data_IF_369446165572
#
_entry.id   IF_369446165572
#
_cell.length_a   1.000
_cell.length_b   1.000
_cell.length_c   1.000
_cell.angle_alpha   90.00
_cell.angle_beta   90.00
_cell.angle_gamma   90.00
#
_symmetry.space_group_name_H-M   'P 1'
#
loop_
_entity.id
_entity.type
_entity.pdbx_description
1 polymer ?
#
# COMPACT_ATOMS: atom_id res chain seq x y z
N UNK A 1 51.07 -5.24 -53.79
CA UNK A 1 52.83 -5.13 -53.67
C UNK A 1 52.84 -3.81 -53.64
N UNK A 2 52.64 -2.86 -52.79
CA UNK A 2 53.20 -1.34 -52.88
C UNK A 2 54.53 -1.48 -51.79
N UNK A 3 55.56 -1.36 -52.83
CA UNK A 3 57.08 -1.00 -52.22
C UNK A 3 56.61 0.03 -51.60
N UNK A 4 56.95 0.53 -50.44
CA UNK A 4 57.06 1.10 -48.75
C UNK A 4 58.01 2.69 -49.20
N UNK A 5 57.27 3.54 -49.19
CA UNK A 5 58.06 4.84 -49.19
C UNK A 5 59.61 5.33 -48.80
N UNK A 6 59.60 4.62 -48.01
CA UNK A 6 60.96 4.11 -47.22
C UNK A 6 61.76 3.62 -48.42
N UNK A 7 61.58 2.79 -49.48
CA UNK A 7 62.73 2.11 -50.08
C UNK A 7 62.84 3.14 -51.27
N UNK A 8 62.06 3.80 -51.72
CA UNK A 8 62.19 4.97 -52.37
C UNK A 8 62.95 5.82 -52.06
N UNK A 9 63.25 6.41 -50.90
CA UNK A 9 63.57 7.73 -50.46
C UNK A 9 64.78 7.33 -50.41
N UNK A 10 65.53 5.77 -50.15
CA UNK A 10 66.68 5.53 -50.37
C UNK A 10 67.41 4.83 -51.56
N UNK A 11 66.92 5.32 -52.60
CA UNK A 11 67.52 4.84 -53.96
C UNK A 11 67.56 6.77 -54.87
N UNK A 12 66.74 7.44 -54.41
CA UNK A 12 66.81 8.74 -55.23
C UNK A 12 67.74 9.23 -53.91
N UNK A 13 67.92 8.68 -52.86
CA UNK A 13 69.54 9.45 -51.94
C UNK A 13 70.44 8.96 -52.92
N UNK A 14 70.53 7.86 -52.65
CA UNK A 14 71.46 7.42 -53.55
C UNK A 14 72.42 7.49 -54.75
N UNK A 15 71.43 7.79 -55.63
CA UNK A 15 71.24 8.28 -57.13
C UNK A 15 72.08 9.70 -57.28
N UNK A 16 72.24 10.10 -56.12
CA UNK A 16 72.84 11.82 -56.15
C UNK A 16 73.83 12.31 -55.10
N UNK A 17 73.92 11.47 -53.78
CA UNK A 17 75.32 11.14 -53.01
C UNK A 17 76.47 10.50 -53.92
N UNK A 18 75.97 9.43 -54.71
CA UNK A 18 77.05 8.98 -55.05
C UNK A 18 77.87 9.69 -56.59
N UNK A 19 77.03 10.24 -57.58
CA UNK A 19 78.13 11.13 -58.49
C UNK A 19 78.54 12.13 -57.90
N UNK A 20 78.08 13.17 -57.06
CA UNK A 20 78.76 13.91 -55.89
C UNK A 20 79.88 13.40 -55.26
N UNK A 21 80.34 12.58 -54.75
CA UNK A 21 81.40 11.74 -54.23
C UNK A 21 81.80 11.58 -55.00
N UNK A 22 81.77 10.73 -55.94
CA UNK A 22 82.29 10.62 -57.52
C UNK A 22 83.29 11.48 -58.22
N UNK A 23 82.43 13.36 -58.65
CA UNK A 23 83.04 14.48 -58.75
C UNK A 23 83.50 14.69 -57.57
N UNK A 24 83.79 14.85 -56.09
CA UNK A 24 84.91 15.00 -55.21
C UNK A 24 86.10 14.41 -55.65
N UNK A 25 85.96 13.19 -55.52
CA UNK A 25 87.27 12.08 -55.64
C UNK A 25 87.89 12.52 -57.31
N UNK A 26 87.15 12.80 -57.95
CA UNK A 26 88.08 13.11 -59.40
C UNK A 26 88.70 14.64 -59.10
N UNK A 27 87.87 15.48 -58.56
CA UNK A 27 88.49 16.83 -58.49
C UNK A 27 90.25 16.81 -57.64
N UNK A 28 89.55 15.98 -56.45
CA UNK A 28 90.85 15.63 -55.73
C UNK A 28 92.26 14.67 -56.36
N UNK A 29 91.64 14.14 -57.61
CA UNK A 29 92.62 13.24 -58.68
C UNK A 29 93.08 14.12 -59.21
N UNK A 30 92.66 14.80 -59.93
CA UNK A 30 93.15 16.12 -60.93
C UNK A 30 93.79 16.83 -59.80
N UNK A 31 93.38 17.74 -58.59
CA UNK A 31 94.10 18.15 -58.40
C UNK A 31 95.62 17.77 -57.41
N UNK A 32 95.78 16.17 -57.43
CA UNK A 32 96.87 15.38 -57.25
C UNK A 32 97.70 15.18 -58.20
N UNK A 33 97.45 15.28 -59.83
CA UNK A 33 97.80 15.03 -60.96
C UNK A 33 99.27 15.26 -60.89
N UNK A 34 100.32 14.69 -60.76
CA UNK A 34 101.86 14.97 -61.61
C UNK A 34 102.57 16.17 -60.32
N UNK A 35 102.27 15.85 -59.15
CA UNK A 35 103.04 16.25 -57.89
C UNK A 35 104.00 15.22 -57.26
N UNK A 36 105.30 15.87 -57.00
CA UNK A 36 105.96 14.90 -55.64
C UNK A 36 104.90 15.15 -54.50
N UNK A 37 104.43 13.92 -53.43
CA UNK A 37 104.05 13.19 -52.59
C UNK A 37 104.46 14.45 -51.53
N UNK A 38 105.56 14.37 -51.07
CA UNK A 38 106.51 15.18 -49.83
C UNK A 38 107.50 15.95 -50.29
N UNK A 39 107.31 17.46 -50.17
CA UNK A 39 108.15 18.39 -50.47
C UNK A 39 107.85 19.07 -49.27
N UNK A 40 108.62 18.74 -47.73
CA UNK A 40 108.37 19.29 -46.33
C UNK A 40 108.64 20.60 -46.18
N UNK A 41 109.52 20.89 -47.38
CA UNK A 41 110.01 22.51 -47.21
C UNK A 41 109.06 24.23 -47.90
N UNK A 42 108.40 23.18 -48.35
CA UNK A 42 107.57 24.38 -49.49
C UNK A 42 106.07 24.87 -48.68
N UNK A 43 105.90 26.29 -48.47
CA UNK A 43 104.67 26.44 -48.10
C UNK A 43 103.41 26.03 -48.69
N UNK A 44 101.98 25.48 -47.84
CA UNK A 44 101.04 25.60 -48.80
C UNK A 44 100.58 26.53 -49.65
N UNK A 45 100.58 26.49 -51.05
CA UNK A 45 99.69 27.28 -51.93
C UNK A 45 98.88 27.67 -51.75
N UNK A 46 98.11 28.93 -51.08
CA UNK A 46 96.59 29.50 -50.73
C UNK A 46 95.79 29.84 -52.15
N UNK A 47 96.69 30.18 -53.37
CA UNK A 47 95.45 30.15 -54.58
C UNK A 47 95.20 28.78 -55.18
N UNK A 48 95.82 27.98 -54.66
CA UNK A 48 95.19 26.60 -55.59
C UNK A 48 94.21 25.78 -54.57
N UNK A 49 94.59 26.07 -52.98
CA UNK A 49 93.09 25.73 -52.08
C UNK A 49 92.29 26.73 -52.35
N UNK A 50 92.39 27.91 -52.45
CA UNK A 50 91.64 29.07 -52.96
C UNK A 50 90.52 28.31 -54.34
N UNK A 51 91.01 28.14 -55.59
CA UNK A 51 90.54 27.63 -56.63
C UNK A 51 89.81 26.62 -56.21
N UNK A 52 90.30 24.78 -55.52
CA UNK A 52 90.13 24.19 -54.92
C UNK A 52 88.33 24.39 -54.27
N UNK A 53 88.66 24.86 -53.09
CA UNK A 53 87.64 25.53 -52.56
C UNK A 53 86.29 26.22 -53.32
N UNK A 54 87.10 27.03 -54.44
CA UNK A 54 85.43 27.54 -55.21
C UNK A 54 84.92 26.57 -56.26
N UNK A 55 85.63 25.66 -56.80
CA UNK A 55 85.02 23.81 -57.32
C UNK A 55 84.06 23.85 -56.39
N UNK A 56 84.48 23.29 -55.37
CA UNK A 56 83.54 22.13 -54.11
C UNK A 56 82.73 23.45 -53.68
N UNK A 57 82.77 24.74 -53.12
CA UNK A 57 81.95 25.60 -52.88
C UNK A 57 80.75 25.89 -54.19
N UNK A 58 81.54 25.97 -55.63
CA UNK A 58 80.83 26.75 -56.21
C UNK A 58 79.41 25.45 -57.62
N UNK A 59 79.98 24.56 -57.25
CA UNK A 59 80.08 22.93 -58.42
C UNK A 59 79.56 21.91 -57.48
N UNK A 60 79.77 21.37 -55.85
CA UNK A 60 79.59 20.48 -55.17
C UNK A 60 78.64 21.40 -54.50
N UNK A 61 78.74 22.28 -53.95
CA UNK A 61 77.94 22.88 -53.11
C UNK A 61 76.48 23.23 -53.65
N UNK A 62 76.61 23.50 -54.71
CA UNK A 62 75.44 23.89 -55.71
C UNK A 62 74.58 22.71 -55.89
N UNK A 63 74.86 21.19 -55.84
CA UNK A 63 74.24 20.08 -56.16
C UNK A 63 73.57 19.62 -55.11
N UNK A 64 74.46 20.17 -53.83
CA UNK A 64 74.09 19.37 -52.30
C UNK A 64 72.71 20.74 -51.93
N UNK A 65 72.82 21.91 -52.75
CA UNK A 65 71.95 22.74 -52.19
C UNK A 65 70.80 22.34 -52.97
N UNK A 66 70.71 21.97 -54.22
CA UNK A 66 69.34 21.71 -54.82
C UNK A 66 68.97 20.40 -54.36
N UNK A 67 69.97 19.68 -54.18
CA UNK A 67 69.05 18.23 -53.56
C UNK A 67 68.42 18.26 -52.08
N UNK A 68 69.22 19.51 -51.45
CA UNK A 68 68.14 19.96 -49.81
C UNK A 68 66.96 20.72 -50.14
N UNK A 69 66.83 20.99 -51.35
CA UNK A 69 65.54 21.92 -51.98
C UNK A 69 64.79 20.93 -52.16
N UNK A 70 65.02 19.54 -53.22
CA UNK A 70 64.31 18.54 -53.37
C UNK A 70 63.69 17.48 -52.19
N UNK A 71 64.95 17.48 -51.40
CA UNK A 71 64.53 16.71 -49.91
C UNK A 71 63.40 17.52 -49.29
N UNK A 72 63.82 18.72 -48.92
CA UNK A 72 62.94 19.95 -48.17
C UNK A 72 61.41 19.59 -48.78
N UNK A 73 60.97 19.38 -50.42
CA UNK A 73 60.17 19.37 -50.62
C UNK A 73 59.26 18.14 -50.78
N UNK A 74 59.96 17.03 -50.80
CA UNK A 74 59.53 15.69 -50.42
C UNK A 74 59.07 15.53 -49.20
N UNK A 75 59.71 16.19 -48.26
CA UNK A 75 59.40 16.18 -46.86
C UNK A 75 58.08 17.17 -46.81
N UNK A 76 58.08 18.41 -47.19
CA UNK A 76 56.93 18.85 -46.85
C UNK A 76 55.56 18.39 -47.60
N UNK A 77 56.08 17.38 -48.81
CA UNK A 77 54.80 16.43 -49.42
C UNK A 77 54.18 15.65 -48.61
N UNK A 78 55.58 15.06 -48.22
CA UNK A 78 54.86 13.73 -47.03
C UNK A 78 54.20 14.23 -45.98
N UNK A 79 54.62 15.09 -45.56
CA UNK A 79 53.55 16.27 -44.65
C UNK A 79 52.55 16.51 -44.69
N UNK A 80 52.02 17.34 -45.81
CA UNK A 80 50.71 17.36 -45.79
C UNK A 80 49.96 16.07 -46.49
N UNK A 81 50.92 15.38 -46.58
CA UNK A 81 49.77 13.74 -46.53
C UNK A 81 49.68 13.30 -44.96
N UNK A 82 50.30 13.10 -44.31
CA UNK A 82 50.25 13.36 -42.95
C UNK A 82 49.34 13.84 -42.14
N UNK A 83 49.55 14.84 -42.53
CA UNK A 83 48.35 15.89 -42.19
C UNK A 83 46.69 15.78 -42.36
N UNK A 84 46.63 15.52 -43.72
CA UNK A 84 45.22 14.93 -44.36
C UNK A 84 44.74 13.51 -43.86
N UNK A 85 46.03 12.86 -43.22
CA UNK A 85 45.38 11.56 -42.80
C UNK A 85 44.80 11.46 -41.58
N UNK A 86 46.42 12.58 -41.05
CA UNK A 86 45.35 12.49 -39.23
C UNK A 86 43.61 13.53 -39.51
N UNK A 87 43.43 14.59 -40.00
CA UNK A 87 42.73 14.58 -39.93
C UNK A 87 41.56 13.54 -40.33
N UNK A 88 41.53 13.05 -41.06
CA UNK A 88 40.35 11.91 -41.05
C UNK A 88 40.63 11.25 -40.32
N UNK A 89 41.43 10.59 -39.52
CA UNK A 89 41.34 9.61 -38.24
C UNK A 89 41.22 10.83 -37.33
N UNK A 90 40.90 12.23 -36.91
CA UNK A 90 40.62 12.92 -35.83
C UNK A 90 38.96 12.47 -36.30
N UNK A 91 38.56 13.12 -37.58
CA UNK A 91 36.71 13.32 -37.96
C UNK A 91 36.07 11.71 -37.38
N UNK A 92 36.89 10.87 -37.87
CA UNK A 92 36.47 9.44 -37.26
C UNK A 92 36.30 9.34 -35.92
N UNK A 93 37.39 9.84 -34.72
CA UNK A 93 37.02 10.03 -33.97
C UNK A 93 35.82 10.68 -33.35
N UNK A 94 35.89 11.57 -33.56
CA UNK A 94 34.71 12.83 -33.35
C UNK A 94 33.20 12.17 -33.64
N UNK A 95 33.16 11.53 -34.77
CA UNK A 95 31.68 10.92 -35.24
C UNK A 95 31.85 9.54 -33.61
N UNK A 96 32.97 8.83 -33.81
CA UNK A 96 32.95 7.80 -32.56
C UNK A 96 32.46 8.14 -31.27
N UNK A 97 33.17 9.54 -30.69
CA UNK A 97 32.54 10.60 -29.99
C UNK A 97 31.48 10.67 -29.43
N UNK A 98 30.61 11.02 -30.65
CA UNK A 98 28.91 11.53 -30.84
C UNK A 98 28.46 10.30 -30.88
N UNK A 99 28.61 9.12 -31.83
CA UNK A 99 27.71 8.20 -31.05
C UNK A 99 27.74 7.52 -30.09
N UNK A 100 29.02 7.62 -29.06
CA UNK A 100 29.25 6.92 -28.20
C UNK A 100 28.57 8.04 -27.00
N UNK A 101 28.09 8.98 -26.97
CA UNK A 101 27.61 10.23 -26.51
C UNK A 101 26.32 10.20 -26.40
N UNK A 102 25.43 9.59 -27.58
CA UNK A 102 24.27 9.06 -27.91
C UNK A 102 23.65 8.07 -27.15
N UNK A 103 25.15 7.12 -27.16
CA UNK A 103 24.47 5.38 -26.89
C UNK A 103 23.94 5.66 -24.95
N UNK A 104 25.35 6.54 -24.38
CA UNK A 104 24.64 6.98 -23.09
C UNK A 104 23.77 7.53 -22.84
N UNK A 105 23.62 8.56 -23.53
CA UNK A 105 22.28 8.81 -23.55
C UNK A 105 20.90 8.26 -23.36
N UNK A 106 21.14 6.97 -24.19
CA UNK A 106 19.83 6.17 -24.19
C UNK A 106 19.76 5.09 -23.14
N UNK A 107 21.51 4.69 -22.50
CA UNK A 107 21.55 3.93 -21.64
C UNK A 107 20.64 4.49 -20.42
N UNK A 108 21.15 5.94 -20.40
CA UNK A 108 20.47 6.81 -19.05
C UNK A 108 19.46 6.63 -18.87
N UNK A 109 18.57 6.77 -20.26
CA UNK A 109 16.87 6.54 -20.00
C UNK A 109 16.45 5.23 -20.07
N UNK A 110 17.19 4.49 -20.55
CA UNK A 110 16.61 2.94 -20.13
C UNK A 110 16.69 2.61 -18.62
N UNK A 111 18.05 3.22 -17.99
CA UNK A 111 17.83 3.13 -16.83
C UNK A 111 16.84 3.50 -15.57
N UNK A 112 16.32 4.68 -16.31
CA UNK A 112 15.14 5.61 -15.35
C UNK A 112 14.20 4.60 -15.65
N UNK A 113 13.79 4.16 -16.65
CA UNK A 113 12.88 3.52 -17.01
C UNK A 113 12.73 2.22 -16.17
N UNK A 114 13.99 1.41 -16.09
CA UNK A 114 14.42 0.09 -15.53
C UNK A 114 14.17 0.10 -14.45
N UNK A 115 14.69 1.62 -13.43
CA UNK A 115 14.38 1.95 -11.90
C UNK A 115 12.72 2.02 -11.63
N UNK A 116 11.93 2.52 -12.89
CA UNK A 116 10.01 3.04 -12.16
C UNK A 116 9.79 1.46 -12.47
N UNK A 117 10.15 0.36 -13.35
CA UNK A 117 9.85 -0.51 -13.06
C UNK A 117 10.22 -1.48 -12.10
N UNK A 118 11.37 -1.27 -11.71
CA UNK A 118 11.85 -2.13 -10.37
C UNK A 118 10.90 -1.54 -9.17
N UNK A 119 10.47 -0.16 -9.12
CA UNK A 119 10.02 -0.18 -7.91
C UNK A 119 8.52 -0.37 -7.88
N UNK A 120 7.88 -0.72 -9.06
CA UNK A 120 6.36 -0.90 -9.26
C UNK A 120 6.80 -2.39 -8.64
N UNK A 121 7.64 -3.12 -9.71
CA UNK A 121 7.81 -4.73 -9.11
C UNK A 121 8.10 -5.02 -7.29
N UNK A 122 8.64 -4.32 -6.44
CA UNK A 122 9.07 -3.57 -5.57
C UNK A 122 7.83 -3.69 -4.46
N UNK A 123 7.25 -2.99 -5.30
CA UNK A 123 5.72 -2.83 -4.52
C UNK A 123 4.53 -4.07 -4.53
N UNK A 124 4.90 -4.69 -5.61
CA UNK A 124 3.91 -5.82 -5.80
C UNK A 124 4.28 -6.92 -5.22
N UNK A 125 5.78 -7.17 -4.96
CA UNK A 125 6.30 -8.18 -4.26
C UNK A 125 5.69 -7.84 -2.26
N UNK A 126 5.50 -6.71 -1.91
CA UNK A 126 5.34 -6.41 -0.83
C UNK A 126 3.84 -6.57 -0.65
N UNK A 127 3.22 -6.59 -1.32
CA UNK A 127 1.74 -6.58 -1.41
C UNK A 127 1.88 -8.51 -1.26
N UNK A 128 2.16 -9.01 -2.18
CA UNK A 128 2.35 -10.54 -2.26
C UNK A 128 3.20 -11.06 -0.88
N UNK A 129 3.86 -10.95 -0.22
CA UNK A 129 4.44 -11.14 0.64
C UNK A 129 3.41 -11.13 2.23
N UNK A 130 2.84 -10.18 1.93
CA UNK A 130 1.68 -9.61 2.96
C UNK A 130 0.29 -10.36 2.87
N UNK A 131 -0.17 -10.88 1.88
CA UNK A 131 -0.98 -11.64 1.02
C UNK A 131 -0.84 -12.93 1.70
N UNK A 132 1.08 -13.24 1.12
CA UNK A 132 1.19 -14.65 1.36
C UNK A 132 0.91 -15.06 3.24
N UNK A 133 1.33 -14.36 3.68
CA UNK A 133 1.46 -14.35 5.11
C UNK A 133 0.26 -14.19 5.80
N UNK A 134 -0.90 -13.41 5.61
CA UNK A 134 -2.17 -13.28 5.59
C UNK A 134 -3.05 -14.11 5.42
N UNK A 135 -2.97 -15.51 4.19
CA UNK A 135 -4.04 -16.26 3.70
C UNK A 135 -3.31 -17.32 5.11
N UNK A 136 -1.91 -17.48 4.95
CA UNK A 136 -1.07 -18.66 6.00
C UNK A 136 -1.66 -18.06 7.60
N UNK A 137 -2.04 -17.00 8.04
CA UNK A 137 -2.60 -16.73 9.03
C UNK A 137 -4.40 -16.95 8.80
N UNK A 138 -5.13 -17.10 8.27
CA UNK A 138 -6.33 -17.27 7.78
C UNK A 138 -6.47 -18.93 8.05
N UNK A 139 -5.15 -19.77 7.55
CA UNK A 139 -5.49 -21.23 7.45
C UNK A 139 -5.35 -21.72 9.21
N UNK A 140 -4.06 -20.89 9.56
CA UNK A 140 -3.81 -21.53 10.58
C UNK A 140 -5.32 -21.23 12.15
N UNK A 141 -6.43 -19.64 11.60
CA UNK A 141 -7.55 -19.86 11.65
C UNK A 141 -7.89 -20.94 11.59
N UNK A 142 -8.23 -21.03 10.56
CA UNK A 142 -9.50 -22.45 10.29
C UNK A 142 -8.77 -23.52 10.70
N UNK A 143 -7.50 -23.99 10.88
CA UNK A 143 -6.83 -24.97 11.37
C UNK A 143 -7.06 -25.04 13.19
N UNK A 144 -7.05 -24.19 13.47
CA UNK A 144 -7.46 -24.15 15.08
C UNK A 144 -9.50 -24.30 15.01
N UNK A 145 -9.83 -23.65 14.42
CA UNK A 145 -11.01 -24.04 14.68
C UNK A 145 -11.35 -25.33 14.55
N UNK A 146 -10.92 -26.12 13.45
CA UNK A 146 -11.13 -27.73 13.08
C UNK A 146 -10.56 -28.26 14.48
N UNK A 147 -9.35 -27.68 15.04
CA UNK A 147 -8.92 -28.55 16.34
C UNK A 147 -10.14 -28.87 17.24
N UNK A 148 -10.38 -27.34 17.48
CA UNK A 148 -11.40 -26.73 18.66
C UNK A 148 -12.77 -27.75 18.58
N UNK A 149 -13.34 -27.82 17.23
CA UNK A 149 -14.47 -28.81 17.20
C UNK A 149 -13.97 -30.21 16.86
N UNK A 150 -13.30 -30.29 16.72
CA UNK A 150 -12.92 -32.24 17.09
C UNK A 150 -12.47 -32.62 18.24
N UNK A 151 -11.84 -31.73 19.30
CA UNK A 151 -11.94 -32.11 20.69
C UNK A 151 -13.39 -32.06 21.18
N UNK A 152 -14.40 -31.96 20.79
CA UNK A 152 -15.41 -32.32 21.80
C UNK A 152 -16.18 -33.28 21.06
N UNK A 153 -16.45 -33.87 21.58
CA UNK A 153 -16.88 -35.76 21.49
C UNK A 153 -18.18 -35.98 20.94
N UNK A 154 -18.64 -35.02 20.49
CA UNK A 154 -20.57 -35.36 19.46
C UNK A 154 -20.15 -34.87 18.05
N UNK A 155 -19.06 -34.26 18.20
CA UNK A 155 -18.84 -33.56 16.31
C UNK A 155 -19.60 -32.72 15.88
N UNK A 156 -20.44 -31.92 17.61
CA UNK A 156 -21.15 -30.75 17.36
C UNK A 156 -19.84 -29.44 17.30
N UNK A 157 -19.97 -28.23 16.66
CA UNK A 157 -19.95 -27.37 16.68
C UNK A 157 -18.73 -26.53 18.15
N UNK A 158 -17.82 -26.47 18.47
CA UNK A 158 -17.40 -26.11 19.69
C UNK A 158 -18.42 -24.49 20.42
N UNK A 159 -18.45 -23.40 19.62
CA UNK A 159 -19.13 -22.39 19.48
C UNK A 159 -20.49 -22.45 20.28
N UNK A 160 -21.20 -23.54 19.10
CA UNK A 160 -22.79 -23.98 19.25
C UNK A 160 -22.66 -24.41 20.59
N UNK A 161 -21.55 -25.17 21.40
CA UNK A 161 -21.97 -26.12 22.36
C UNK A 161 -22.12 -25.06 23.90
N UNK A 162 -21.11 -24.27 23.48
CA UNK A 162 -20.41 -22.86 24.29
C UNK A 162 -21.64 -21.92 24.84
N UNK A 163 -22.03 -21.91 23.28
CA UNK A 163 -23.61 -20.64 23.49
C UNK A 163 -24.79 -21.43 24.45
N UNK A 164 -24.66 -22.77 24.03
CA UNK A 164 -25.84 -23.58 24.41
C UNK A 164 -25.68 -23.26 26.14
N UNK A 165 -24.47 -24.10 26.72
CA UNK A 165 -24.00 -24.13 28.08
C UNK A 165 -24.16 -22.38 28.99
N UNK A 166 -23.45 -21.47 27.65
CA UNK A 166 -23.94 -20.47 28.11
C UNK A 166 -25.96 -19.99 28.54
N UNK A 167 -26.12 -20.26 27.90
CA UNK A 167 -27.77 -19.85 27.65
C UNK A 167 -28.36 -20.55 28.79
N UNK A 168 -27.74 -21.82 29.03
CA UNK A 168 -28.60 -22.84 30.48
C UNK A 168 -28.29 -22.54 32.08
N UNK A 169 -27.31 -20.77 32.03
CA UNK A 169 -26.47 -20.95 33.19
C UNK A 169 -27.41 -19.79 33.55
N UNK A 170 -27.50 -18.50 32.05
CA UNK A 170 -28.67 -17.30 32.61
C UNK A 170 -29.91 -17.16 32.80
N UNK A 171 -30.27 -16.94 33.83
CA UNK A 171 -31.08 -16.42 34.13
C UNK A 171 -32.33 -15.21 33.61
N UNK A 172 -33.12 -15.16 32.63
CA UNK A 172 -33.61 -13.78 31.77
C UNK A 172 -34.76 -13.50 32.66
N UNK A 173 -34.10 -12.12 32.73
CA UNK A 173 -35.82 -10.94 33.51
C UNK A 173 -36.31 -10.15 32.14
N UNK A 174 -37.20 -9.13 32.61
CA UNK A 174 -37.72 -8.16 31.77
C UNK A 174 -36.56 -7.18 31.73
N UNK A 175 -35.94 -7.10 32.66
CA UNK A 175 -34.86 -5.64 32.54
C UNK A 175 -33.17 -6.25 32.05
N UNK A 176 -33.35 -5.44 30.67
CA UNK A 176 -32.38 -5.27 29.62
C UNK A 176 -30.76 -5.42 30.25
N UNK A 177 -30.81 -4.62 31.01
CA UNK A 177 -29.42 -4.28 32.17
C UNK A 177 -28.99 -5.20 32.56
N UNK A 178 -30.21 -5.81 33.38
CA UNK A 178 -29.73 -7.13 34.11
C UNK A 178 -29.43 -8.13 33.87
N UNK A 179 -30.15 -8.43 33.01
CA UNK A 179 -29.77 -9.69 31.83
C UNK A 179 -28.53 -9.37 30.99
N UNK A 180 -27.92 -8.42 30.47
CA UNK A 180 -26.47 -8.06 30.22
C UNK A 180 -25.35 -8.51 31.00
N UNK A 181 -25.97 -7.87 32.24
CA UNK A 181 -24.52 -8.19 33.48
C UNK A 181 -24.48 -9.87 33.25
N UNK A 182 -25.61 -9.80 33.62
CA UNK A 182 -25.73 -11.85 34.46
C UNK A 182 -25.35 -12.86 33.40
N UNK A 183 -25.52 -12.11 32.05
CA UNK A 183 -25.10 -12.59 30.72
C UNK A 183 -23.42 -12.66 30.75
N UNK A 184 -22.69 -11.51 31.15
CA UNK A 184 -21.50 -11.01 31.06
C UNK A 184 -20.74 -11.89 32.36
N UNK A 185 -21.62 -11.95 33.19
CA UNK A 185 -21.15 -12.77 34.78
C UNK A 185 -21.15 -14.38 34.36
N UNK A 186 -21.83 -14.80 33.96
CA UNK A 186 -22.05 -16.54 33.58
C UNK A 186 -21.08 -16.69 32.29
N UNK A 187 -20.40 -15.66 31.46
CA UNK A 187 -19.64 -15.91 30.42
C UNK A 187 -18.52 -15.59 31.02
N UNK A 188 -17.74 -14.45 31.84
CA UNK A 188 -16.93 -14.64 32.29
C UNK A 188 -17.08 -16.42 33.16
N UNK A 189 -17.63 -16.91 34.20
CA UNK A 189 -17.10 -17.88 34.84
C UNK A 189 -16.67 -19.33 33.77
N UNK A 190 -17.81 -19.17 33.02
CA UNK A 190 -17.61 -19.89 31.56
C UNK A 190 -16.57 -20.52 30.73
N UNK A 191 -16.23 -18.75 30.10
CA UNK A 191 -14.65 -18.43 29.68
C UNK A 191 -13.50 -19.17 30.48
N UNK A 192 -13.30 -18.55 32.01
CA UNK A 192 -12.11 -19.18 32.30
C UNK A 192 -12.41 -20.84 32.67
N UNK A 193 -13.76 -21.16 33.01
CA UNK A 193 -13.52 -22.75 32.87
C UNK A 193 -13.01 -23.98 31.55
N UNK A 194 -12.92 -22.93 30.36
CA UNK A 194 -12.32 -23.33 28.69
C UNK A 194 -11.79 -22.56 28.35
N UNK A 195 -10.53 -21.58 29.62
CA UNK A 195 -9.83 -21.05 28.86
C UNK A 195 -8.64 -21.15 27.98
N UNK A 196 -8.61 -22.18 28.10
CA UNK A 196 -7.20 -22.81 27.83
C UNK A 196 -7.30 -23.33 25.90
N UNK A 197 -8.78 -23.53 25.83
CA UNK A 197 -8.88 -23.58 24.48
C UNK A 197 -9.30 -22.73 23.35
N UNK A 198 -10.18 -21.75 24.36
CA UNK A 198 -10.65 -20.51 23.66
C UNK A 198 -9.88 -19.10 23.37
N UNK A 199 -8.56 -19.25 24.44
CA UNK A 199 -7.77 -18.22 24.49
C UNK A 199 -6.75 -18.21 23.00
N UNK A 200 -6.55 -19.79 22.63
CA UNK A 200 -5.52 -19.72 21.68
C UNK A 200 -6.42 -18.99 19.94
N UNK A 201 -8.38 -19.25 19.98
CA UNK A 201 -8.48 -18.61 19.27
C UNK A 201 -8.87 -17.23 19.33
N UNK A 202 -9.03 -16.70 20.22
CA UNK A 202 -9.27 -14.95 20.44
C UNK A 202 -7.85 -14.59 20.24
N UNK A 203 -6.62 -14.94 20.51
CA UNK A 203 -5.17 -14.78 19.86
C UNK A 203 -5.15 -14.27 18.61
N UNK A 204 -5.74 -15.56 18.14
CA UNK A 204 -5.32 -16.00 16.54
C UNK A 204 -6.32 -14.49 15.50
N UNK A 205 -7.18 -14.33 16.11
CA UNK A 205 -8.23 -13.40 15.49
C UNK A 205 -7.57 -11.68 15.87
N UNK A 206 -7.38 -12.07 17.03
CA UNK A 206 -6.41 -10.28 17.65
C UNK A 206 -5.35 -10.23 16.64
N UNK A 207 -4.36 -11.11 16.21
CA UNK A 207 -3.03 -11.10 15.73
C UNK A 207 -3.21 -10.90 14.19
N UNK A 208 -4.58 -11.59 13.81
CA UNK A 208 -4.92 -11.51 12.14
C UNK A 208 -5.11 -10.11 11.96
N UNK A 209 -6.33 -9.31 12.71
CA UNK A 209 -6.53 -8.11 12.29
C UNK A 209 -5.19 -7.02 13.08
N UNK A 210 -4.65 -7.40 13.92
CA UNK A 210 -3.24 -6.33 14.02
C UNK A 210 -2.19 -6.37 12.81
N UNK A 211 -2.66 -7.78 12.24
CA UNK A 211 -1.14 -7.85 11.11
C UNK A 211 -2.10 -7.00 9.90
N UNK A 212 -3.13 -6.64 9.61
CA UNK A 212 -4.22 -5.92 8.72
C UNK A 212 -3.95 -4.48 9.12
N UNK A 213 -3.78 -3.99 10.59
CA UNK A 213 -3.89 -2.75 11.04
C UNK A 213 -2.47 -2.18 11.11
N UNK A 214 -1.47 -2.71 11.26
CA UNK A 214 -0.21 -2.23 11.27
C UNK A 214 0.85 -2.55 9.87
N UNK A 215 0.17 -2.96 9.01
CA UNK A 215 0.29 -2.85 7.84
C UNK A 215 0.83 -1.66 7.27
N UNK A 216 1.53 -1.30 6.31
CA UNK A 216 2.11 0.23 5.61
C UNK A 216 1.11 0.40 4.36
N UNK A 217 -0.38 -0.40 3.91
CA UNK A 217 -0.67 -0.68 2.54
C UNK A 217 -2.24 0.49 3.21
N UNK A 218 -2.58 1.01 1.91
CA UNK A 218 -4.09 1.69 2.06
C UNK A 218 -4.83 1.55 3.18
N UNK A 219 -5.19 2.49 3.28
CA UNK A 219 -6.89 1.94 4.24
C UNK A 219 -7.79 1.68 3.48
N UNK A 220 -8.13 1.42 2.38
CA UNK A 220 -9.10 0.68 1.70
C UNK A 220 -8.54 -0.48 1.32
N UNK A 221 -7.10 -1.12 1.12
CA UNK A 221 -6.59 -2.26 1.05
C UNK A 221 -7.19 -3.13 2.96
N UNK A 222 -6.68 -2.40 4.40
CA UNK A 222 -6.98 -2.97 5.13
C UNK A 222 -8.61 -3.42 5.73
N UNK A 223 -8.93 -2.26 5.08
CA UNK A 223 -10.67 -2.42 5.07
C UNK A 223 -10.87 -3.56 3.64
N UNK A 224 -10.60 -3.95 2.95
CA UNK A 224 -10.37 -4.71 1.72
C UNK A 224 -10.60 -6.06 2.86
N UNK A 225 -9.03 -6.64 3.68
CA UNK A 225 -8.77 -7.77 4.31
C UNK A 225 -9.49 -7.91 5.29
N UNK A 226 -9.75 -6.54 6.14
CA UNK A 226 -11.00 -6.90 7.02
C UNK A 226 -11.71 -7.46 6.78
N UNK A 227 -12.69 -7.22 5.45
CA UNK A 227 -14.08 -8.01 4.87
C UNK A 227 -13.64 -9.09 5.12
N UNK A 228 -12.48 -9.40 4.45
CA UNK A 228 -12.26 -10.86 3.68
C UNK A 228 -11.90 -12.17 5.73
N UNK A 229 -11.87 -11.36 6.15
CA UNK A 229 -11.49 -11.82 7.35
C UNK A 229 -12.96 -12.13 7.98
N UNK A 230 -13.46 -10.76 8.08
CA UNK A 230 -14.70 -10.97 8.55
C UNK A 230 -15.41 -12.02 7.95
N UNK A 231 -15.72 -12.49 6.97
CA UNK A 231 -16.48 -13.40 6.18
C UNK A 231 -16.44 -14.86 6.79
N UNK A 232 -14.83 -15.00 7.66
CA UNK A 232 -15.40 -16.26 7.71
C UNK A 232 -15.63 -16.65 9.21
N UNK A 233 -16.05 -15.82 9.99
CA UNK A 233 -16.93 -15.94 11.56
C UNK A 233 -18.02 -16.01 10.83
N UNK A 234 -18.32 -17.09 11.64
CA UNK A 234 -19.70 -17.62 12.16
C UNK A 234 -20.87 -16.90 13.10
N UNK A 235 -21.95 -16.68 12.87
CA UNK A 235 -22.96 -16.26 13.61
C UNK A 235 -22.13 -16.42 15.58
N UNK A 236 -21.89 -17.86 15.92
CA UNK A 236 -21.76 -17.99 17.24
C UNK A 236 -20.59 -17.61 17.22
N UNK A 237 -19.28 -17.77 16.69
CA UNK A 237 -18.29 -17.33 17.19
C UNK A 237 -18.16 -15.08 16.95
N UNK A 238 -18.90 -14.77 16.31
CA UNK A 238 -19.19 -13.09 16.31
C UNK A 238 -19.85 -13.32 17.97
N UNK A 239 -20.84 -13.70 18.04
CA UNK A 239 -21.74 -13.34 19.67
C UNK A 239 -20.54 -13.57 20.55
N UNK A 240 -19.88 -15.01 20.26
CA UNK A 240 -18.01 -15.30 21.60
C UNK A 240 -17.75 -13.85 21.36
N UNK A 241 -17.15 -13.64 20.14
CA UNK A 241 -16.01 -12.07 20.21
C UNK A 241 -16.81 -10.94 20.88
N UNK A 242 -18.30 -10.65 20.72
CA UNK A 242 -19.03 -9.65 21.57
C UNK A 242 -18.84 -9.71 22.61
N UNK A 243 -19.24 -10.93 23.39
CA UNK A 243 -19.17 -11.35 25.08
C UNK A 243 -17.58 -11.09 25.48
N UNK A 244 -16.82 -11.44 24.29
CA UNK A 244 -15.44 -11.41 24.72
C UNK A 244 -15.02 -10.05 25.32
N UNK A 245 -15.42 -9.09 23.98
CA UNK A 245 -14.86 -8.06 23.84
C UNK A 245 -15.41 -7.04 25.59
N UNK A 246 -16.61 -7.72 25.89
CA UNK A 246 -16.97 -6.74 27.16
C UNK A 246 -15.88 -7.51 28.94
N UNK A 247 -14.86 -8.14 28.27
CA UNK A 247 -13.63 -8.73 29.41
C UNK A 247 -13.14 -8.08 29.32
N UNK A 248 -11.94 -8.26 30.82
CA UNK A 248 -10.69 -7.65 31.16
C UNK A 248 -9.87 -7.99 29.68
N UNK A 249 -9.87 -9.22 29.01
CA UNK A 249 -9.37 -9.95 28.09
C UNK A 249 -9.25 -9.36 26.91
N UNK A 250 -10.71 -9.11 26.46
CA UNK A 250 -10.94 -8.09 25.19
C UNK A 250 -10.74 -6.94 24.87
N UNK A 251 -10.45 -6.36 26.01
CA UNK A 251 -10.11 -4.61 26.49
C UNK A 251 -9.36 -4.22 25.10
N UNK A 252 -7.82 -4.50 24.92
CA UNK A 252 -7.31 -4.36 23.85
C UNK A 252 -7.90 -4.74 22.38
N UNK A 253 -8.41 -5.84 22.50
CA UNK A 253 -9.27 -5.75 20.85
C UNK A 253 -10.16 -5.04 20.47
N UNK A 254 -11.79 -4.86 21.31
CA UNK A 254 -12.23 -3.55 21.60
C UNK A 254 -11.97 -2.58 20.55
N UNK A 255 -10.66 -1.54 20.23
CA UNK A 255 -10.63 -0.97 19.43
C UNK A 255 -11.05 -1.16 17.84
N UNK A 256 -10.41 -2.33 17.84
CA UNK A 256 -10.17 -3.05 16.30
C UNK A 256 -11.40 -3.72 15.86
N UNK A 257 -12.29 -4.01 16.87
CA UNK A 257 -13.52 -4.83 16.76
C UNK A 257 -13.94 -3.67 16.32
N UNK A 258 -14.57 -2.54 16.79
CA UNK A 258 -15.20 -1.04 15.87
C UNK A 258 -14.32 -0.43 14.80
N UNK A 259 -13.33 -0.42 15.23
CA UNK A 259 -12.48 0.23 13.31
C UNK A 259 -12.67 -0.62 11.80
N UNK A 260 -12.75 -1.95 12.63
CA UNK A 260 -13.03 -2.40 11.22
C UNK A 260 -14.32 -3.07 10.86
N UNK A 261 -15.39 -3.32 11.85
CA UNK A 261 -16.48 -3.42 12.05
C UNK A 261 -17.14 -4.85 12.12
N UNK A 262 -16.09 -5.36 12.88
CA UNK A 262 -16.13 -6.45 13.01
C UNK A 262 -17.43 -7.66 13.11
N UNK A 263 -18.18 -7.02 13.97
CA UNK A 263 -19.49 -7.12 14.81
C UNK A 263 -20.84 -7.14 13.23
N UNK A 264 -20.23 -6.65 12.54
CA UNK A 264 -21.61 -5.85 11.65
C UNK A 264 -22.74 -6.88 11.41
N UNK A 265 -22.40 -8.31 10.94
CA UNK A 265 -23.51 -9.28 10.97
C UNK A 265 -23.86 -9.81 11.99
N UNK A 266 -23.94 -9.63 13.28
CA UNK A 266 -24.12 -10.08 14.56
C UNK A 266 -25.70 -9.81 14.57
N UNK A 267 -26.36 -10.79 14.22
CA UNK A 267 -27.81 -10.29 14.44
C UNK A 267 -28.04 -9.78 16.11
N UNK A 268 -28.89 -9.17 16.47
CA UNK A 268 -29.62 -8.58 17.70
C UNK A 268 -30.63 -9.64 18.51
N UNK A 269 -31.25 -10.33 18.18
CA UNK A 269 -31.74 -11.24 18.61
C UNK A 269 -31.08 -12.65 18.75
N UNK A 270 -30.01 -12.85 17.91
CA UNK A 270 -29.15 -14.20 18.26
C UNK A 270 -28.67 -14.24 19.57
N UNK A 271 -28.49 -12.88 20.43
CA UNK A 271 -27.75 -12.42 22.20
C UNK A 271 -28.62 -13.45 23.35
N UNK A 272 -28.18 -13.66 24.29
CA UNK A 272 -29.00 -14.69 24.96
C UNK A 272 -29.31 -13.86 25.74
N UNK A 273 -29.33 -12.30 25.68
CA UNK A 273 -30.77 -11.69 26.13
C UNK A 273 -31.99 -11.50 25.53
N UNK A 274 -32.11 -12.14 24.19
CA UNK A 274 -33.54 -12.38 23.33
C UNK A 274 -33.65 -13.47 23.77
N UNK A 275 -32.94 -14.47 24.58
CA UNK A 275 -33.25 -16.15 24.56
C UNK A 275 -35.03 -15.91 24.90
N UNK A 276 -36.03 -15.38 25.64
CA UNK A 276 -37.37 -15.46 25.44
C UNK A 276 -37.83 -14.86 24.75
N UNK A 277 -37.46 -14.46 24.42
CA UNK A 277 -38.04 -13.22 22.99
C UNK A 277 -38.14 -13.76 21.89
N UNK A 278 -37.84 -14.96 21.70
CA UNK A 278 -37.35 -15.98 20.03
C UNK A 278 -38.68 -16.14 19.65
N UNK A 279 -38.62 -16.37 18.32
CA UNK A 279 -40.11 -16.73 17.36
C UNK A 279 -39.63 -17.96 16.87
N UNK A 280 -40.57 -19.00 16.91
CA UNK A 280 -40.15 -20.35 16.07
C UNK A 280 -40.70 -20.40 14.91
N UNK A 281 -41.84 -19.77 14.58
CA UNK A 281 -42.62 -19.53 13.58
C UNK A 281 -41.93 -18.64 12.65
N UNK A 282 -41.23 -19.32 11.53
CA UNK A 282 -40.10 -18.43 10.26
C UNK A 282 -40.74 -17.20 9.82
N UNK A 283 -42.19 -17.34 9.20
CA UNK A 283 -42.77 -16.45 8.32
C UNK A 283 -42.94 -15.17 9.66
N UNK A 284 -43.11 -15.39 10.69
CA UNK A 284 -43.56 -14.42 11.89
C UNK A 284 -41.85 -13.97 12.43
N UNK A 285 -41.08 -14.54 12.17
CA UNK A 285 -39.83 -13.97 12.54
C UNK A 285 -39.14 -13.26 11.32
N UNK A 286 -39.32 -13.38 10.41
CA UNK A 286 -39.06 -12.91 9.45
C UNK A 286 -39.72 -11.80 9.09
N UNK A 287 -41.28 -11.31 9.87
CA UNK A 287 -41.83 -9.88 10.00
C UNK A 287 -41.05 -9.58 10.66
N UNK A 288 -40.96 -10.05 12.08
CA UNK A 288 -40.05 -9.08 12.84
C UNK A 288 -38.90 -8.73 12.84
N UNK A 289 -37.84 -9.13 11.60
CA UNK A 289 -36.90 -8.84 11.22
C UNK A 289 -36.67 -7.73 10.31
N UNK A 290 -37.78 -7.84 9.50
CA UNK A 290 -38.17 -6.58 8.41
C UNK A 290 -38.86 -5.45 9.69
N UNK A 291 -39.45 -5.31 10.36
CA UNK A 291 -39.74 -4.98 11.45
C UNK A 291 -38.70 -4.08 12.07
N UNK A 292 -38.25 -4.70 12.48
CA UNK A 292 -36.74 -4.00 13.42
C UNK A 292 -35.66 -3.40 12.42
N UNK A 293 -35.45 -3.76 11.15
CA UNK A 293 -34.96 -3.09 9.86
C UNK A 293 -35.53 -1.91 9.07
N UNK A 294 -37.05 -1.49 9.50
CA UNK A 294 -38.00 -0.19 9.19
C UNK A 294 -37.34 0.54 10.18
N UNK A 295 -37.66 0.24 11.68
CA UNK A 295 -37.40 1.07 12.52
C UNK A 295 -35.97 1.47 12.73
N UNK A 296 -34.84 0.66 12.73
CA UNK A 296 -33.57 1.31 12.08
C UNK A 296 -32.99 1.96 11.53
N UNK A 297 -33.86 2.08 10.00
CA UNK A 297 -33.41 2.60 9.00
C UNK A 297 -34.31 4.10 9.32
N UNK A 298 -35.58 4.08 10.02
CA UNK A 298 -36.19 5.49 10.15
C UNK A 298 -35.48 6.38 11.43
N UNK A 299 -34.98 5.24 12.61
CA UNK A 299 -34.07 6.41 13.42
C UNK A 299 -33.29 6.79 12.61
N UNK A 300 -32.12 6.18 11.78
CA UNK A 300 -30.77 6.45 11.09
C UNK A 300 -31.09 7.91 10.54
N UNK A 301 -32.42 7.77 9.26
CA UNK A 301 -32.58 9.08 8.96
C UNK A 301 -33.17 10.26 10.40
N UNK A 302 -34.13 9.64 10.65
CA UNK A 302 -34.22 11.04 11.71
C UNK A 302 -32.95 11.37 12.71
N UNK A 303 -31.87 10.84 13.44
CA UNK A 303 -30.83 11.48 13.78
C UNK A 303 -29.79 11.92 12.79
N UNK A 304 -30.16 11.28 11.60
CA UNK A 304 -29.16 12.26 10.57
C UNK A 304 -29.90 13.68 10.18
N UNK A 305 -30.81 13.95 9.94
CA UNK A 305 -31.53 15.14 10.01
C UNK A 305 -31.17 15.58 11.05
N UNK A 306 -31.81 15.40 12.65
CA UNK A 306 -31.38 15.82 14.11
C UNK A 306 -30.49 16.34 14.34
N UNK A 307 -29.08 15.80 13.36
CA UNK A 307 -27.85 16.08 14.05
C UNK A 307 -27.15 17.30 13.17
N UNK A 308 -27.91 17.30 11.76
CA UNK A 308 -27.92 18.56 10.84
C UNK A 308 -27.76 19.53 10.97
N UNK A 309 -29.55 19.77 12.00
CA UNK A 309 -30.32 20.88 12.63
C UNK A 309 -29.28 21.27 13.83
N UNK A 310 -28.60 20.31 15.02
CA UNK A 310 -27.74 20.35 15.59
C UNK A 310 -26.59 21.23 15.16
N UNK A 311 -26.06 21.10 13.72
CA UNK A 311 -24.49 21.82 13.41
C UNK A 311 -24.91 23.24 12.76
N UNK A 312 -25.80 23.45 12.87
CA UNK A 312 -26.36 25.04 12.38
C UNK A 312 -25.51 25.81 13.82
N UNK A 313 -25.51 26.94 12.58
CA UNK A 313 -25.13 28.05 13.92
C UNK A 313 -26.11 29.53 14.70
N UNK A 314 -27.09 29.12 13.44
CA UNK A 314 -28.58 29.73 14.39
C UNK A 314 -29.62 28.40 14.28
N UNK A 315 -30.28 28.02 15.36
CA UNK A 315 -31.01 27.02 16.04
C UNK A 315 -32.43 28.11 16.41
N UNK A 316 -33.56 28.03 15.36
CA UNK A 316 -34.58 28.60 15.55
C UNK A 316 -35.45 27.92 16.81
N UNK A 317 -36.16 28.63 17.88
CA UNK A 317 -36.76 28.00 18.83
C UNK A 317 -38.29 26.67 17.90
N UNK A 318 -38.77 27.88 16.91
CA UNK A 318 -39.48 26.66 16.49
C UNK A 318 -39.25 25.34 15.93
N UNK A 319 -38.10 25.58 15.49
CA UNK A 319 -37.84 24.01 15.40
C UNK A 319 -37.85 22.69 16.10
N UNK A 320 -38.60 23.24 17.51
CA UNK A 320 -38.77 22.23 18.57
C UNK A 320 -39.78 22.17 19.42
N UNK A 321 -40.60 21.44 19.70
CA UNK A 321 -39.59 19.69 19.61
C UNK A 321 -39.14 19.55 18.25
N UNK A 322 -37.89 18.64 17.70
CA UNK A 322 -37.50 18.00 16.56
C UNK A 322 -38.15 16.86 16.19
N UNK A 323 -39.61 16.81 15.71
CA UNK A 323 -40.45 15.86 15.18
C UNK A 323 -40.49 15.22 14.34
N UNK A 324 -41.02 13.67 13.91
CA UNK A 324 -41.19 12.76 12.84
C UNK A 324 -42.15 11.86 13.17
N UNK A 325 -42.96 11.60 12.51
CA UNK A 325 -43.91 10.72 12.76
C UNK A 325 -44.28 9.78 11.17
N UNK A 326 -43.91 8.25 11.13
CA UNK A 326 -43.84 7.22 10.18
C UNK A 326 -44.97 6.17 9.95
N UNK A 327 -45.62 6.18 9.78
CA UNK A 327 -46.69 4.60 9.20
C UNK A 327 -45.59 3.71 9.42
N UNK A 328 -45.83 2.49 10.12
CA UNK A 328 -45.12 1.21 9.74
C UNK A 328 -45.82 0.98 7.89
N UNK A 329 -45.24 0.11 7.22
CA UNK A 329 -45.38 -0.61 5.90
C UNK A 329 -46.60 -1.19 5.86
N UNK A 330 -46.81 -2.06 6.92
CA UNK A 330 -47.59 -2.83 7.37
C UNK A 330 -48.84 -2.24 7.66
N UNK A 331 -49.07 -0.84 8.07
CA UNK A 331 -50.34 -0.04 8.94
C UNK A 331 -50.67 -0.75 9.99
N UNK A 332 -49.69 -1.37 10.60
CA UNK A 332 -49.74 -1.74 12.50
C UNK A 332 -50.07 -1.12 13.14
N UNK A 333 -49.04 0.26 13.22
CA UNK A 333 -48.64 1.44 14.08
C UNK A 333 -48.32 2.31 13.36
N UNK A 334 -48.22 3.13 14.07
CA UNK A 334 -47.02 4.87 13.96
C UNK A 334 -46.24 4.97 15.07
N UNK A 335 -44.99 4.82 14.40
CA UNK A 335 -43.77 5.30 14.95
C UNK A 335 -43.56 7.27 14.87
N UNK A 336 -43.34 7.07 15.89
CA UNK A 336 -43.32 8.60 16.60
C UNK A 336 -41.86 8.92 17.05
N UNK A 337 -40.78 10.10 16.93
CA UNK A 337 -39.93 10.04 17.65
C UNK A 337 -39.49 11.64 17.78
N UNK A 338 -39.39 12.03 19.14
CA UNK A 338 -39.65 13.73 19.16
C UNK A 338 -38.12 13.66 20.24
N UNK A 339 -37.66 15.07 19.82
CA UNK A 339 -36.55 14.92 20.85
C UNK A 339 -36.46 16.64 20.56
N UNK A 340 -35.79 17.10 22.08
CA UNK A 340 -35.81 18.98 22.66
C UNK A 340 -34.37 19.24 22.39
N UNK A 341 -33.75 17.87 22.58
CA UNK A 341 -32.39 18.23 22.83
C UNK A 341 -31.29 16.87 22.69
N UNK A 342 -30.37 16.55 22.66
CA UNK A 342 -29.08 15.41 22.20
C UNK A 342 -29.71 14.33 23.40
N UNK A 343 -29.64 14.65 24.71
CA UNK A 343 -29.54 14.26 25.88
C UNK A 343 -30.89 13.55 26.16
N UNK A 344 -32.13 14.18 25.20
CA UNK A 344 -33.34 12.86 25.96
C UNK A 344 -34.20 13.09 24.53
N UNK A 345 -34.33 12.14 24.34
CA UNK A 345 -35.47 11.41 23.29
C UNK A 345 -36.48 10.47 23.60
N UNK A 346 -37.97 10.50 22.87
CA UNK A 346 -39.08 10.07 23.09
C UNK A 346 -39.20 8.75 21.74
N UNK A 347 -39.11 7.45 21.73
CA UNK A 347 -39.80 6.91 21.05
C UNK A 347 -40.83 6.36 21.21
N UNK A 348 -42.19 6.68 20.45
CA UNK A 348 -43.35 6.36 20.86
C UNK A 348 -44.12 5.37 19.60
N UNK A 349 -45.05 4.57 19.91
CA UNK A 349 -45.77 3.53 18.76
C UNK A 349 -46.90 3.91 19.20
N UNK A 350 -47.63 4.55 18.34
CA UNK A 350 -49.21 5.12 18.26
C UNK A 350 -49.80 3.93 17.32
N UNK A 351 -51.69 3.70 18.04
CA UNK A 351 -52.32 3.28 17.07
C UNK A 351 -52.05 1.67 16.79
N UNK A 352 -51.31 0.74 17.60
CA UNK A 352 -50.75 -0.38 17.90
C UNK A 352 -52.30 -0.85 17.28
N UNK A 353 -52.14 -1.70 16.46
CA UNK A 353 -53.68 -2.84 16.28
C UNK A 353 -53.24 -4.07 17.01
N UNK A 354 -53.32 -4.38 17.90
CA UNK A 354 -53.41 -6.13 18.47
C UNK A 354 -53.24 -7.32 17.88
N UNK A 355 -54.36 -7.25 16.97
CA UNK A 355 -54.45 -8.21 16.21
C UNK A 355 -53.43 -8.57 14.98
N UNK A 356 -53.18 -7.43 14.35
CA UNK A 356 -51.74 -7.77 13.59
C UNK A 356 -50.79 -7.82 14.24
N UNK A 357 -50.56 -7.64 15.38
CA UNK A 357 -49.25 -7.77 15.98
C UNK A 357 -49.19 -9.07 16.21
N UNK A 358 -50.32 -9.67 16.75
CA UNK A 358 -50.50 -11.25 16.73
C UNK A 358 -50.00 -11.84 16.11
N UNK A 359 -50.77 -11.55 14.92
CA UNK A 359 -50.84 -12.59 13.93
C UNK A 359 -49.65 -12.19 12.81
N UNK A 360 -49.04 -11.09 12.80
CA UNK A 360 -47.92 -10.96 12.11
C UNK A 360 -46.52 -11.38 12.99
N UNK A 361 -46.73 -11.00 14.25
CA UNK A 361 -45.11 -10.93 14.69
C UNK A 361 -45.36 -12.24 15.96
N UNK A 362 -46.31 -12.41 16.44
CA UNK A 362 -46.29 -13.55 17.22
C UNK A 362 -45.94 -12.82 18.85
N UNK A 363 -46.29 -11.70 18.86
CA UNK A 363 -46.33 -10.99 20.26
C UNK A 363 -47.42 -10.54 20.41
N UNK A 364 -48.11 -10.27 21.88
CA UNK A 364 -48.86 -9.32 22.69
C UNK A 364 -48.48 -8.25 22.42
N UNK A 365 -49.20 -7.22 23.26
CA UNK A 365 -48.45 -5.79 23.63
C UNK A 365 -47.52 -5.57 24.42
N UNK A 366 -47.63 -6.68 25.71
CA UNK A 366 -46.41 -6.83 26.57
C UNK A 366 -44.87 -7.02 26.10
N UNK A 367 -45.57 -8.19 25.59
CA UNK A 367 -44.07 -8.94 24.72
C UNK A 367 -43.46 -8.01 23.56
N UNK A 368 -44.15 -7.53 22.87
CA UNK A 368 -44.03 -6.14 21.58
C UNK A 368 -42.97 -4.96 22.79
N UNK A 369 -43.71 -4.61 23.91
CA UNK A 369 -42.80 -3.74 24.57
C UNK A 369 -41.93 -4.34 24.56
N UNK A 370 -41.32 -5.49 25.37
CA UNK A 370 -40.15 -6.33 25.90
C UNK A 370 -39.01 -6.19 24.50
N UNK A 371 -40.04 -6.58 23.50
CA UNK A 371 -38.90 -6.74 22.28
C UNK A 371 -38.38 -5.75 21.70
N UNK A 372 -39.09 -4.53 21.70
CA UNK A 372 -38.90 -3.38 21.11
C UNK A 372 -37.61 -2.66 22.32
N UNK A 373 -38.08 -2.54 23.62
CA UNK A 373 -36.98 -2.47 24.26
C UNK A 373 -35.58 -3.11 24.08
N UNK A 374 -35.54 -4.21 24.18
CA UNK A 374 -34.12 -5.04 24.35
C UNK A 374 -33.72 -4.64 23.01
N UNK A 375 -34.04 -4.56 21.72
CA UNK A 375 -33.30 -3.45 20.81
C UNK A 375 -33.18 -2.05 20.85
N UNK A 376 -33.57 -1.57 21.50
CA UNK A 376 -33.55 -0.05 22.04
C UNK A 376 -31.92 0.13 22.52
N UNK A 377 -32.37 -1.03 23.56
CA UNK A 377 -31.16 -1.22 24.36
C UNK A 377 -29.78 -1.68 23.72
N UNK A 378 -29.81 -2.37 22.69
CA UNK A 378 -28.68 -3.15 21.66
C UNK A 378 -28.45 -2.02 21.18
N UNK A 379 -29.73 -1.29 20.48
CA UNK A 379 -28.62 -0.06 19.60
C UNK A 379 -28.09 1.17 20.24
N UNK A 380 -28.51 1.32 21.46
CA UNK A 380 -28.06 2.70 22.12
C UNK A 380 -27.42 2.43 22.99
N UNK A 381 -27.29 1.23 23.75
CA UNK A 381 -26.58 1.07 24.84
C UNK A 381 -25.28 0.24 24.94
N UNK A 382 -25.67 -0.94 23.94
CA UNK A 382 -24.66 -2.43 23.91
C UNK A 382 -23.60 -2.16 22.56
N UNK A 383 -24.30 -1.40 21.48
CA UNK A 383 -23.27 -1.09 20.32
C UNK A 383 -22.64 -0.15 20.69
N UNK A 384 -22.78 0.74 21.80
CA UNK A 384 -21.74 1.97 22.11
C UNK A 384 -20.67 1.63 22.44
N UNK A 385 -20.44 -0.01 23.00
CA UNK A 385 -19.40 -0.70 24.18
C UNK A 385 -18.95 0.67 25.01
N UNK A 386 -19.08 1.68 25.39
CA UNK A 386 -18.85 2.58 26.62
C UNK A 386 -19.27 1.38 27.96
N UNK A 387 -18.04 1.44 28.80
CA UNK A 387 -17.63 0.81 30.12
C UNK A 387 -19.27 1.14 30.72
N UNK A 388 -19.71 -0.30 31.17
CA UNK A 388 -21.37 -0.27 31.87
C UNK A 388 -21.22 0.24 32.90
N UNK A 389 -20.36 0.80 33.77
CA UNK A 389 -20.34 1.04 34.53
C UNK A 389 -20.66 3.30 34.64
N UNK A 390 -20.26 4.00 33.52
CA UNK A 390 -20.84 4.61 33.21
C UNK A 390 -22.14 5.42 32.76
N UNK A 391 -22.75 4.25 32.23
CA UNK A 391 -23.89 4.12 31.35
C UNK A 391 -25.28 4.77 32.49
N UNK A 392 -25.07 6.53 32.44
CA UNK A 392 -26.60 7.02 32.21
C UNK A 392 -27.27 6.85 31.35
N UNK A 393 -27.67 5.80 30.87
CA UNK A 393 -28.48 5.62 30.04
C UNK A 393 -29.99 5.09 30.30
N UNK A 394 -31.08 5.65 30.41
CA UNK A 394 -32.05 5.24 31.05
C UNK A 394 -33.19 5.01 29.86
N UNK A 395 -33.82 3.60 29.89
CA UNK A 395 -34.99 4.11 29.16
C UNK A 395 -36.51 3.69 29.81
N UNK A 396 -37.17 4.42 29.94
CA UNK A 396 -38.31 4.76 30.65
C UNK A 396 -39.53 4.01 30.08
N UNK A 397 -40.27 3.38 30.05
CA UNK A 397 -41.46 2.63 29.61
C UNK A 397 -42.86 3.07 29.76
N UNK A 398 -43.69 3.47 28.90
CA UNK A 398 -45.08 3.39 29.43
C UNK A 398 -46.19 3.13 28.62
N UNK A 399 -46.80 2.13 29.26
CA UNK A 399 -47.71 1.29 28.05
C UNK A 399 -49.43 1.61 28.51
N UNK A 400 -49.74 2.14 27.73
CA UNK A 400 -51.55 2.86 27.70
C UNK A 400 -51.74 1.91 26.78
N UNK A 401 -53.18 1.66 27.02
CA UNK A 401 -54.25 0.80 26.07
C UNK A 401 -54.14 0.54 24.61
N UNK A 402 -53.53 1.18 23.94
CA UNK A 402 -52.83 0.36 22.19
C UNK A 402 -51.46 1.37 22.04
N UNK A 403 -50.78 2.35 23.14
CA UNK A 403 -49.34 3.04 22.57
C UNK A 403 -48.54 2.63 23.51
N UNK A 404 -47.45 2.34 22.95
CA UNK A 404 -45.68 2.38 23.96
C UNK A 404 -44.89 3.53 24.08
N UNK A 405 -44.84 4.09 24.82
CA UNK A 405 -43.80 5.05 24.58
C UNK A 405 -42.24 4.27 25.30
N UNK A 406 -41.05 5.15 24.74
CA UNK A 406 -39.97 4.76 25.91
C UNK A 406 -39.61 6.40 25.54
N UNK A 407 -38.93 6.35 26.96
CA UNK A 407 -38.26 7.89 27.09
C UNK A 407 -36.79 7.42 27.37
N UNK A 408 -35.83 7.75 26.49
CA UNK A 408 -34.52 7.37 25.96
C UNK A 408 -33.70 8.96 26.89
N UNK A 409 -32.82 8.69 27.97
CA UNK A 409 -31.55 9.58 28.41
C UNK A 409 -30.27 9.55 28.58
N UNK A 410 -29.75 10.61 28.09
CA UNK A 410 -27.94 9.71 28.25
C UNK A 410 -27.62 10.80 28.18
N UNK A 411 -26.39 10.88 29.40
CA UNK A 411 -25.61 12.16 29.30
C UNK A 411 -24.92 12.65 28.71
N UNK A 412 -24.01 11.97 27.73
CA UNK A 412 -23.34 12.27 26.15
C UNK A 412 -24.03 12.02 25.47
N UNK A 413 -25.12 13.16 25.32
CA UNK A 413 -26.14 12.70 24.14
C UNK A 413 -26.37 11.53 23.10
N UNK A 414 -27.44 11.00 23.16
CA UNK A 414 -27.86 10.01 22.23
C UNK A 414 -27.91 10.09 20.57
N UNK A 415 -26.67 9.37 19.96
CA UNK A 415 -26.43 9.40 18.78
C UNK A 415 -26.41 7.71 18.05
N UNK A 416 -26.79 7.61 16.65
CA UNK A 416 -26.52 5.94 16.43
C UNK A 416 -25.45 6.54 15.59
#
# INVERSE_FOLDING_TARGET
METTPKQDKNKTLKIIIIPSIIALIFAISLFLWKRNFFDFDSTVDAGMLGTLGDFIGGVIGSIWALVGVVLFYLALKEQRRDIATNQKALAKQIEALEIQTNEFKLQKDELIESRKVFIEQSKTLKKQQFESTFFSMLKMYSDNIRILNSRYSNGEDYFIEFIKKLSSKVKISNEPLINHKETLKAYNELFFNCKDDISHYFRIVYRLVKFIDNSTMSEDDKKMYSKILRSQFSEKELLMLYYNSYTVFGTKFYPLILKYNLLKHLPSDSKIEFKNLVCSKVKMDFNRLLFIQELSNYLKSYFKEFKQLMKQEVINEEDFPFERSVKTEDSSMIIHVIADELTEIKISFFNIKNDIIKDKYDLDLNKFQEYVLHHLYHKFVFTTYNDSEELNFNISENLDSNNVKYLITSNKGVSL
#
